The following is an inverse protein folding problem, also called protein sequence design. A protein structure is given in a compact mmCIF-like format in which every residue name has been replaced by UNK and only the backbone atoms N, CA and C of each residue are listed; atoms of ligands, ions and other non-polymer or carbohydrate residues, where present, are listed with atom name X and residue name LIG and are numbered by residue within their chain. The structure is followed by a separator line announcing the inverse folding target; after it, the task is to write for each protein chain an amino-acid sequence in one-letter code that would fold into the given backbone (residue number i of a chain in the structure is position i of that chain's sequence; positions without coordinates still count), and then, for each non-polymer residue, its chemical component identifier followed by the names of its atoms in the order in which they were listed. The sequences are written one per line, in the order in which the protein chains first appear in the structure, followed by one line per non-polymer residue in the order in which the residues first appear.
data_IF_854519711772
#
_entry.id   IF_854519711772
#
_cell.length_a   1.000
_cell.length_b   1.000
_cell.length_c   1.000
_cell.angle_alpha   90.00
_cell.angle_beta   90.00
_cell.angle_gamma   90.00
#
_symmetry.space_group_name_H-M   'P 1'
#
loop_
_entity.id
_entity.type
_entity.pdbx_description
1 polymer ?
#
# COMPACT_ATOMS: atom_id res chain seq x y z
N UNK A 1 -0.98 10.62 -36.29
CA UNK A 1 -1.65 9.96 -34.49
C UNK A 1 -0.76 8.67 -34.80
N UNK A 2 0.09 8.28 -34.14
CA UNK A 2 0.78 7.23 -34.81
C UNK A 2 0.63 5.72 -33.06
N UNK A 3 0.21 4.94 -33.74
CA UNK A 3 0.40 3.54 -32.54
C UNK A 3 1.75 2.35 -32.57
N UNK A 4 1.52 2.07 -31.77
CA UNK A 4 2.80 0.79 -31.07
C UNK A 4 2.31 0.04 -31.68
N UNK A 5 3.30 -1.13 -32.22
CA UNK A 5 3.07 -2.04 -32.99
C UNK A 5 3.00 -2.95 -31.77
N UNK A 6 3.45 -2.67 -31.05
CA UNK A 6 3.83 -3.68 -29.69
C UNK A 6 2.30 -3.95 -28.79
N UNK A 7 1.66 -2.76 -28.08
CA UNK A 7 0.60 -2.93 -27.53
C UNK A 7 -0.43 -2.12 -28.49
N UNK A 8 -0.96 -1.65 -29.33
CA UNK A 8 -1.30 -1.24 -30.23
C UNK A 8 -2.16 0.04 -29.61
N UNK A 9 -1.34 0.56 -28.60
CA UNK A 9 -2.25 2.04 -28.26
C UNK A 9 -1.69 3.41 -28.65
N UNK A 10 -2.04 4.84 -28.69
CA UNK A 10 -1.58 5.48 -29.43
C UNK A 10 -0.21 6.26 -28.81
N UNK A 11 0.58 6.30 -29.07
CA UNK A 11 2.12 7.30 -28.73
C UNK A 11 2.15 8.73 -28.50
N UNK A 12 1.94 9.20 -27.60
CA UNK A 12 1.36 10.36 -26.38
C UNK A 12 3.10 11.27 -26.51
N UNK A 13 3.75 12.12 -27.08
CA UNK A 13 4.94 12.44 -27.03
C UNK A 13 6.11 12.30 -27.70
N UNK A 14 7.22 12.83 -27.78
CA UNK A 14 8.29 12.36 -28.91
C UNK A 14 9.54 11.52 -28.62
N UNK A 15 8.86 10.69 -27.65
CA UNK A 15 9.77 9.53 -26.86
C UNK A 15 9.43 8.39 -27.96
N UNK A 16 9.49 8.01 -29.00
CA UNK A 16 9.24 6.88 -29.54
C UNK A 16 10.63 6.00 -30.12
N UNK A 17 10.22 4.72 -30.63
CA UNK A 17 11.58 3.82 -31.41
C UNK A 17 11.30 3.09 -32.30
N UNK A 18 12.28 3.79 -33.63
CA UNK A 18 11.36 3.78 -34.81
C UNK A 18 12.41 2.55 -35.48
N UNK A 19 11.86 0.97 -35.86
CA UNK A 19 12.09 0.30 -36.26
C UNK A 19 13.37 0.35 -37.79
N UNK A 20 14.29 0.38 -38.03
CA UNK A 20 15.06 0.31 -39.36
C UNK A 20 14.87 -0.79 -40.41
N UNK A 21 14.13 -1.57 -39.63
CA UNK A 21 13.75 -3.00 -40.64
C UNK A 21 12.42 -2.96 -41.29
N UNK A 22 11.54 -2.84 -40.52
CA UNK A 22 10.15 -2.80 -40.65
C UNK A 22 9.50 -1.63 -40.30
N UNK A 23 10.18 -0.22 -40.17
CA UNK A 23 9.12 1.25 -40.30
C UNK A 23 8.17 1.77 -39.09
N UNK A 24 7.99 0.15 -38.21
CA UNK A 24 7.18 0.01 -37.09
C UNK A 24 7.97 0.99 -35.52
N UNK A 25 7.06 1.81 -35.44
CA UNK A 25 6.80 2.57 -34.25
C UNK A 25 6.52 1.56 -32.92
N UNK A 26 7.22 1.82 -31.62
CA UNK A 26 7.26 1.03 -30.32
C UNK A 26 7.37 2.61 -29.27
N UNK A 27 6.55 2.26 -28.28
CA UNK A 27 7.12 2.80 -27.19
C UNK A 27 8.22 2.57 -26.74
N UNK A 28 8.99 3.00 -25.89
CA UNK A 28 10.50 2.71 -25.35
C UNK A 28 9.94 1.71 -24.17
N UNK A 29 8.99 1.81 -23.56
CA UNK A 29 8.87 1.00 -22.21
C UNK A 29 8.25 -0.57 -23.09
N UNK A 30 7.57 -0.67 -24.32
CA UNK A 30 7.05 -1.46 -24.94
C UNK A 30 7.95 -2.55 -25.13
N UNK A 31 9.58 -1.80 -25.68
CA UNK A 31 10.43 -2.61 -25.94
C UNK A 31 11.83 -3.21 -25.00
N UNK A 32 11.39 -2.74 -23.72
CA UNK A 32 12.18 -2.36 -22.32
C UNK A 32 13.38 -1.23 -22.73
N UNK A 33 12.84 -0.46 -23.18
CA UNK A 33 13.96 0.91 -22.84
C UNK A 33 13.45 1.69 -21.74
N UNK A 34 13.94 1.67 -20.88
CA UNK A 34 13.39 2.31 -19.11
C UNK A 34 14.40 3.90 -19.33
N UNK A 35 15.06 3.77 -19.96
CA UNK A 35 16.22 5.02 -19.71
C UNK A 35 16.21 5.28 -21.26
N UNK A 36 15.08 5.89 -21.72
CA UNK A 36 15.26 6.84 -23.44
C UNK A 36 15.96 8.04 -23.22
N UNK A 37 16.38 8.67 -22.39
CA UNK A 37 17.12 9.96 -22.13
C UNK A 37 18.48 9.52 -22.27
N UNK A 38 18.67 8.48 -21.67
CA UNK A 38 20.30 8.27 -22.30
C UNK A 38 20.47 7.30 -23.37
N UNK A 39 19.85 7.17 -24.13
CA UNK A 39 20.23 6.16 -25.58
C UNK A 39 20.61 7.49 -26.34
N UNK A 40 21.98 7.50 -27.01
CA UNK A 40 22.14 8.07 -27.77
C UNK A 40 21.89 8.49 -29.09
N UNK A 41 21.82 9.13 -30.03
CA UNK A 41 21.24 9.14 -31.72
C UNK A 41 21.61 8.35 -32.20
N UNK A 42 22.71 7.86 -32.26
CA UNK A 42 23.42 6.43 -33.29
C UNK A 42 22.55 5.63 -33.13
N UNK A 43 22.10 4.97 -31.81
CA UNK A 43 21.72 3.91 -31.11
C UNK A 43 20.31 3.90 -31.60
N UNK A 44 19.52 5.20 -31.62
CA UNK A 44 17.86 4.88 -32.32
C UNK A 44 17.82 5.05 -33.53
N UNK A 45 19.06 5.51 -34.37
CA UNK A 45 19.34 5.72 -35.92
C UNK A 45 19.19 4.20 -36.62
N UNK A 46 20.55 3.05 -35.58
CA UNK A 46 20.25 2.10 -36.10
C UNK A 46 19.68 0.89 -35.12
N UNK A 47 18.46 1.08 -34.32
CA UNK A 47 17.54 0.38 -33.41
C UNK A 47 16.67 -0.41 -34.26
N UNK A 48 16.69 -1.96 -33.88
CA UNK A 48 16.23 -2.93 -34.56
C UNK A 48 15.36 -3.40 -33.83
N UNK A 49 13.82 -3.41 -34.14
CA UNK A 49 12.90 -4.09 -33.20
C UNK A 49 12.96 -5.59 -32.84
N UNK A 50 12.36 -6.33 -32.04
CA UNK A 50 12.59 -7.61 -31.72
C UNK A 50 11.76 -8.60 -32.44
N UNK A 51 11.08 -8.29 -33.39
CA UNK A 51 10.22 -9.20 -34.47
C UNK A 51 11.11 -8.89 -35.37
N UNK A 52 12.03 -7.86 -36.07
CA UNK A 52 13.09 -8.07 -37.02
C UNK A 52 14.39 -9.10 -36.51
N UNK A 53 14.69 -8.56 -35.25
CA UNK A 53 15.84 -9.36 -34.84
C UNK A 53 15.56 -10.61 -34.86
N UNK A 54 14.62 -11.30 -34.33
CA UNK A 54 14.52 -12.48 -34.73
C UNK A 54 14.34 -13.25 -36.50
N UNK A 55 13.86 -12.56 -37.24
CA UNK A 55 13.93 -12.47 -38.54
C UNK A 55 15.04 -12.61 -39.76
N UNK A 56 15.95 -11.92 -38.58
CA UNK A 56 17.57 -11.65 -39.46
C UNK A 56 17.89 -13.29 -39.46
N UNK A 57 18.67 -13.85 -40.63
CA UNK A 57 19.29 -15.27 -40.67
C UNK A 57 20.71 -14.84 -39.63
N UNK A 58 20.57 -15.64 -38.40
CA UNK A 58 22.14 -15.54 -37.69
C UNK A 58 23.28 -16.10 -38.93
N UNK A 59 23.89 -14.59 -39.25
CA UNK A 59 25.06 -14.89 -40.30
C UNK A 59 26.75 -14.80 -39.15
N UNK A 60 26.39 -15.60 -38.58
CA UNK A 60 28.36 -16.05 -38.04
C UNK A 60 27.71 -17.45 -36.96
N UNK A 61 27.64 -18.39 -37.37
CA UNK A 61 27.74 -19.89 -37.22
C UNK A 61 28.74 -20.65 -36.96
N UNK A 62 30.26 -19.26 -37.17
CA UNK A 62 31.30 -20.18 -37.44
C UNK A 62 32.12 -21.13 -36.34
N UNK A 63 31.12 -21.24 -35.86
CA UNK A 63 31.62 -22.52 -34.44
C UNK A 63 30.83 -23.29 -33.59
N UNK A 64 29.75 -24.10 -34.67
CA UNK A 64 28.90 -25.45 -33.95
C UNK A 64 29.10 -26.16 -35.06
N UNK A 65 29.46 -27.29 -34.70
CA UNK A 65 29.73 -28.49 -35.72
C UNK A 65 28.19 -29.04 -36.46
N UNK A 66 28.25 -29.29 -37.43
CA UNK A 66 27.51 -29.55 -38.21
C UNK A 66 26.10 -30.17 -38.11
N UNK A 67 24.70 -29.82 -38.10
CA UNK A 67 23.62 -30.52 -37.56
C UNK A 67 23.37 -31.51 -39.83
N UNK A 68 23.31 -32.01 -40.00
CA UNK A 68 22.98 -32.24 -41.35
C UNK A 68 21.49 -32.75 -41.28
N UNK A 69 20.77 -32.70 -42.95
CA UNK A 69 19.54 -32.82 -42.98
C UNK A 69 18.85 -34.22 -43.06
N UNK A 70 17.93 -34.44 -42.54
CA UNK A 70 17.19 -35.72 -42.25
C UNK A 70 16.62 -36.16 -43.50
N UNK A 71 17.42 -37.34 -44.26
CA UNK A 71 16.36 -37.64 -45.48
C UNK A 71 16.22 -38.75 -44.74
N UNK A 72 14.80 -39.21 -45.32
CA UNK A 72 13.99 -40.44 -44.48
C UNK A 72 14.56 -41.82 -45.48
N UNK A 73 14.16 -42.47 -45.07
CA UNK A 73 13.47 -44.66 -45.48
C UNK A 73 14.54 -45.21 -45.49
N UNK A 74 14.45 -46.01 -43.86
CA UNK A 74 14.35 -47.80 -44.06
C UNK A 74 16.15 -48.11 -44.15
N UNK A 75 16.05 -49.34 -43.56
CA UNK A 75 17.04 -50.54 -43.36
C UNK A 75 17.98 -50.86 -42.61
N UNK A 76 17.61 -51.58 -41.52
CA UNK A 76 18.19 -52.96 -41.15
C UNK A 76 19.77 -52.62 -39.87
N UNK A 77 19.78 -53.70 -39.45
CA UNK A 77 20.97 -53.72 -38.43
C UNK A 77 22.06 -53.69 -37.85
N UNK A 78 22.42 -52.93 -36.74
CA UNK A 78 23.38 -53.95 -35.75
C UNK A 78 23.59 -53.20 -34.74
N UNK A 79 24.20 -53.93 -33.87
CA UNK A 79 24.77 -53.80 -32.67
C UNK A 79 24.64 -52.90 -31.46
N UNK A 80 24.97 -52.86 -30.43
CA UNK A 80 24.58 -51.68 -29.15
C UNK A 80 26.15 -51.44 -29.22
N UNK A 81 26.72 -50.54 -29.86
CA UNK A 81 27.59 -49.64 -29.12
C UNK A 81 27.37 -48.71 -28.05
N UNK A 82 27.77 -49.55 -26.98
CA UNK A 82 28.01 -48.40 -25.87
C UNK A 82 29.50 -47.48 -25.75
N UNK A 83 28.95 -46.11 -26.65
CA UNK A 83 29.99 -45.33 -26.37
C UNK A 83 29.64 -44.56 -25.30
N UNK A 84 30.63 -45.18 -24.39
CA UNK A 84 30.76 -44.37 -23.23
C UNK A 84 31.67 -43.16 -23.40
N UNK A 85 30.02 -41.81 -23.57
CA UNK A 85 31.21 -40.61 -23.64
C UNK A 85 30.95 -39.89 -22.42
N UNK A 86 32.24 -40.04 -21.83
CA UNK A 86 32.15 -39.18 -20.23
C UNK A 86 31.27 -37.82 -20.49
N UNK A 87 31.37 -37.39 -21.53
CA UNK A 87 30.12 -35.83 -21.47
C UNK A 87 29.04 -35.88 -21.16
N UNK A 88 28.32 -36.90 -21.67
CA UNK A 88 26.60 -37.16 -21.11
C UNK A 88 26.46 -37.32 -19.87
N UNK A 89 27.70 -37.83 -19.24
CA UNK A 89 27.57 -38.17 -17.24
C UNK A 89 27.69 -37.13 -16.75
N UNK A 90 28.35 -36.10 -17.58
CA UNK A 90 28.64 -34.71 -16.30
C UNK A 90 27.74 -33.92 -16.92
N UNK A 91 27.14 -33.60 -18.25
CA UNK A 91 26.17 -32.75 -18.66
C UNK A 91 25.24 -33.10 -17.69
N UNK A 92 24.59 -34.30 -17.35
CA UNK A 92 23.69 -35.06 -16.66
C UNK A 92 24.09 -34.41 -15.35
N UNK A 93 25.15 -34.75 -14.94
CA UNK A 93 25.40 -34.01 -13.59
C UNK A 93 24.83 -32.91 -13.09
N UNK A 94 25.84 -31.86 -14.24
CA UNK A 94 25.32 -30.55 -13.90
C UNK A 94 23.87 -30.19 -13.89
N UNK A 95 23.22 -30.79 -15.01
CA UNK A 95 21.40 -30.67 -14.81
C UNK A 95 20.95 -31.08 -13.87
N UNK A 96 21.35 -31.95 -12.80
CA UNK A 96 20.92 -32.54 -11.69
C UNK A 96 21.09 -31.45 -10.73
N UNK A 97 22.59 -31.01 -10.87
CA UNK A 97 22.74 -30.23 -9.60
C UNK A 97 21.51 -28.59 -10.01
N UNK A 98 21.41 -28.47 -10.61
CA UNK A 98 20.72 -26.78 -11.50
C UNK A 98 19.23 -27.38 -10.96
N UNK A 99 18.75 -28.93 -11.06
CA UNK A 99 17.22 -29.02 -10.80
C UNK A 99 17.68 -29.09 -9.01
N UNK A 100 18.10 -29.37 -8.27
CA UNK A 100 18.14 -29.30 -7.21
C UNK A 100 18.14 -27.76 -6.51
N UNK A 101 18.94 -26.58 -7.31
CA UNK A 101 19.01 -25.14 -6.90
C UNK A 101 17.43 -24.63 -7.29
N UNK A 102 17.10 -25.29 -8.28
CA UNK A 102 15.87 -24.27 -8.68
C UNK A 102 14.48 -25.13 -7.95
N UNK A 103 15.19 -26.67 -6.91
CA UNK A 103 14.01 -27.39 -5.92
C UNK A 103 14.30 -26.07 -4.75
N UNK A 104 15.67 -25.62 -4.59
CA UNK A 104 15.73 -24.91 -3.10
C UNK A 104 14.79 -23.11 -3.43
N UNK A 105 15.35 -22.61 -4.33
CA UNK A 105 14.47 -21.40 -4.98
C UNK A 105 13.05 -21.47 -4.92
N UNK A 106 12.35 -22.26 -5.28
CA UNK A 106 11.31 -22.96 -5.27
C UNK A 106 10.96 -22.58 -3.10
N UNK A 107 11.46 -23.32 -2.82
CA UNK A 107 11.17 -23.43 -1.42
C UNK A 107 11.05 -22.13 -0.78
N UNK A 108 12.14 -21.07 -0.87
CA UNK A 108 12.73 -19.94 -0.51
C UNK A 108 11.61 -18.98 -1.33
N UNK A 109 11.48 -19.22 -2.53
CA UNK A 109 10.08 -18.19 -2.55
C UNK A 109 8.64 -18.51 -2.24
N UNK A 110 8.16 -20.15 -2.01
CA UNK A 110 7.33 -20.25 -1.14
C UNK A 110 7.24 -19.93 0.49
N UNK A 111 8.84 -19.89 0.89
CA UNK A 111 8.89 -19.23 2.07
C UNK A 111 8.46 -17.74 2.36
N UNK A 112 8.88 -16.94 1.35
CA UNK A 112 8.93 -15.41 1.37
C UNK A 112 6.97 -15.67 0.96
N UNK A 113 6.93 -15.96 -0.45
CA UNK A 113 5.50 -16.08 -0.09
C UNK A 113 4.30 -16.45 1.35
N UNK A 114 4.67 -17.20 2.08
CA UNK A 114 4.14 -17.14 3.32
C UNK A 114 4.23 -15.85 4.37
N UNK A 115 5.73 -15.42 4.20
CA UNK A 115 5.99 -14.34 5.54
C UNK A 115 5.45 -13.05 4.42
N UNK A 116 4.85 -12.62 3.53
CA UNK A 116 3.99 -11.54 2.69
C UNK A 116 3.01 -11.80 2.95
N UNK A 117 2.80 -13.43 2.96
CA UNK A 117 0.68 -13.71 3.28
C UNK A 117 0.93 -12.83 4.61
N UNK A 118 1.50 -13.51 5.61
CA UNK A 118 1.46 -13.18 7.71
C UNK A 118 1.44 -11.52 7.62
N UNK A 119 2.41 -11.07 6.92
CA UNK A 119 2.86 -9.42 6.66
C UNK A 119 1.29 -9.07 6.36
N UNK A 120 0.75 -9.16 5.56
CA UNK A 120 0.09 -8.74 4.89
C UNK A 120 -1.84 -8.55 5.96
N UNK A 121 -2.07 -9.85 6.92
CA UNK A 121 -2.77 -10.44 7.28
C UNK A 121 -2.75 -9.43 8.65
N UNK A 122 -1.50 -9.65 9.33
CA UNK A 122 -0.91 -8.77 10.68
C UNK A 122 -1.39 -6.88 10.19
N UNK A 123 -1.23 -6.63 9.09
CA UNK A 123 -1.36 -4.99 8.17
C UNK A 123 -2.90 -4.90 8.36
N UNK A 124 -3.14 -6.18 8.08
CA UNK A 124 -5.30 -5.71 7.83
C UNK A 124 -5.44 -5.82 9.54
N UNK A 125 -5.11 -6.75 10.34
CA UNK A 125 -5.50 -6.73 11.72
C UNK A 125 -5.29 -5.47 12.33
N UNK A 126 -3.88 -4.88 12.39
CA UNK A 126 -4.05 -3.31 12.68
C UNK A 126 -4.54 -2.63 12.10
N UNK A 127 -4.91 -2.42 10.79
CA UNK A 127 -5.82 -1.33 10.52
C UNK A 127 -7.20 -1.40 11.01
N UNK A 128 -7.84 -2.60 10.95
CA UNK A 128 -9.35 -2.70 12.40
C UNK A 128 -9.12 -2.52 13.72
N UNK A 129 -7.66 -2.46 14.26
CA UNK A 129 -7.77 -2.18 15.52
C UNK A 129 -7.46 -0.58 15.39
N UNK A 130 -6.65 -0.07 14.67
CA UNK A 130 -6.78 1.76 14.36
C UNK A 130 -8.13 1.96 14.22
N UNK A 131 -9.18 1.52 13.25
CA UNK A 131 -10.35 1.95 12.94
C UNK A 131 -11.49 1.94 14.61
N UNK A 132 -11.06 0.47 15.24
CA UNK A 132 -11.76 0.83 17.05
C UNK A 132 -11.10 1.72 17.40
N UNK A 133 -9.69 1.93 17.86
CA UNK A 133 -9.21 3.12 18.33
C UNK A 133 -9.95 4.68 17.88
N UNK A 134 -10.14 4.74 16.41
CA UNK A 134 -10.63 5.84 15.91
C UNK A 134 -12.17 5.66 16.57
N UNK A 135 -12.76 4.63 16.52
CA UNK A 135 -14.06 5.40 17.26
C UNK A 135 -14.12 5.19 18.75
N UNK A 136 -13.58 4.86 19.63
CA UNK A 136 -13.55 5.13 20.51
C UNK A 136 -13.05 6.24 21.20
N UNK A 137 -11.84 6.75 20.64
CA UNK A 137 -11.32 8.17 20.86
C UNK A 137 -12.65 9.59 19.99
N UNK A 138 -13.45 9.04 18.96
CA UNK A 138 -14.29 9.91 19.04
C UNK A 138 -15.31 9.79 19.83
N UNK A 139 -15.90 8.79 20.76
CA UNK A 139 -16.71 8.64 21.60
C UNK A 139 -15.87 9.35 23.31
N UNK A 140 -15.13 9.21 23.25
CA UNK A 140 -14.11 9.88 24.78
C UNK A 140 -14.22 11.72 24.05
N UNK A 141 -14.20 11.72 22.95
CA UNK A 141 -14.39 13.28 22.54
C UNK A 141 -15.75 13.83 22.89
N UNK A 142 -16.47 13.44 22.09
CA UNK A 142 -18.13 13.47 22.61
C UNK A 142 -18.40 13.65 24.52
N UNK A 143 -17.91 12.31 24.93
CA UNK A 143 -18.23 12.56 25.92
C UNK A 143 -17.52 14.02 26.88
N UNK A 144 -16.18 14.47 26.67
CA UNK A 144 -15.71 15.37 27.26
C UNK A 144 -16.35 16.77 26.63
N UNK A 145 -16.54 16.93 25.37
CA UNK A 145 -17.72 17.64 25.21
C UNK A 145 -19.31 17.81 25.89
N UNK A 146 -19.74 17.08 26.31
CA UNK A 146 -20.84 16.97 27.33
C UNK A 146 -20.37 17.40 28.21
N UNK A 147 -19.42 16.72 28.90
CA UNK A 147 -18.96 17.08 30.02
C UNK A 147 -18.79 18.99 30.07
N UNK A 148 -17.93 19.09 29.72
CA UNK A 148 -18.08 20.67 29.42
C UNK A 148 -18.91 21.45 29.50
N UNK A 149 -19.89 20.98 29.37
CA UNK A 149 -21.51 21.74 28.75
C UNK A 149 -22.19 21.65 30.51
N UNK A 150 -22.06 20.09 30.78
CA UNK A 150 -22.38 20.14 31.63
C UNK A 150 -21.82 21.07 33.11
N UNK A 151 -21.10 21.00 32.98
CA UNK A 151 -19.52 21.82 33.64
C UNK A 151 -20.16 23.17 33.70
N UNK A 152 -20.44 23.92 32.41
CA UNK A 152 -20.95 25.25 32.23
C UNK A 152 -21.89 25.81 32.87
N UNK A 153 -23.28 24.58 32.82
CA UNK A 153 -24.33 24.50 33.25
C UNK A 153 -24.08 24.98 35.09
N UNK A 154 -23.54 24.03 35.70
CA UNK A 154 -23.27 24.02 37.07
C UNK A 154 -22.97 25.37 37.19
N UNK A 155 -21.96 26.19 36.89
CA UNK A 155 -21.45 27.36 36.88
C UNK A 155 -22.40 28.17 36.53
N UNK A 156 -23.08 28.28 35.92
CA UNK A 156 -24.08 29.14 35.64
C UNK A 156 -25.07 29.44 36.55
N UNK A 157 -25.78 27.86 37.38
CA UNK A 157 -26.97 27.49 37.87
C UNK A 157 -26.09 27.74 39.60
N UNK A 158 -24.62 27.98 40.04
CA UNK A 158 -24.11 28.20 41.44
C UNK A 158 -24.56 29.91 41.27
N UNK A 159 -23.92 30.51 40.26
CA UNK A 159 -23.98 31.73 40.20
C UNK A 159 -25.30 32.69 40.70
N UNK A 160 -26.29 31.60 39.71
CA UNK A 160 -27.95 32.20 40.27
C UNK A 160 -28.10 31.96 41.35
N UNK A 161 -27.67 30.51 42.43
CA UNK A 161 -28.07 30.29 43.62
C UNK A 161 -26.75 31.13 44.30
N UNK A 162 -25.79 31.92 44.23
CA UNK A 162 -25.46 33.10 45.11
C UNK A 162 -26.12 33.68 45.16
N UNK A 163 -26.36 34.81 43.30
CA UNK A 163 -27.41 35.78 43.64
C UNK A 163 -28.29 35.93 44.45
N UNK A 164 -29.10 34.78 44.12
CA UNK A 164 -30.68 35.02 45.20
C UNK A 164 -30.10 34.43 46.57
N UNK A 165 -29.19 33.88 47.27
CA UNK A 165 -28.59 33.99 48.46
C UNK A 165 -28.28 35.11 49.04
N UNK A 166 -27.52 35.92 48.12
CA UNK A 166 -27.53 37.91 48.34
C UNK A 166 -28.85 38.61 48.50
N UNK A 167 -29.39 38.38 47.50
CA UNK A 167 -30.82 38.37 47.26
C UNK A 167 -31.84 38.19 48.85
N UNK A 168 -31.96 37.31 49.10
CA UNK A 168 -32.43 37.00 50.77
C UNK A 168 -31.94 37.68 51.63
N UNK A 169 -30.38 37.27 52.04
CA UNK A 169 -29.69 37.74 53.11
C UNK A 169 -30.02 39.85 52.81
N UNK A 170 -30.12 40.49 51.78
CA UNK A 170 -30.55 42.07 51.62
C UNK A 170 -31.97 42.35 51.96
N UNK A 171 -32.95 41.30 51.84
CA UNK A 171 -33.91 41.33 52.32
C UNK A 171 -33.99 41.10 53.51
N UNK A 172 -33.65 40.20 54.11
CA UNK A 172 -33.48 40.00 55.67
C UNK A 172 -32.66 41.09 56.51
N UNK A 173 -32.06 42.06 56.45
CA UNK A 173 -31.54 42.50 56.63
C UNK A 173 -32.16 44.02 56.41
N UNK A 174 -33.14 44.24 55.51
CA UNK A 174 -33.85 45.28 55.29
C UNK A 174 -35.34 45.37 55.90
N UNK A 175 -35.49 43.99 56.56
CA UNK A 175 -36.79 43.55 57.12
C UNK A 175 -36.83 43.96 58.51
N UNK A 176 -35.04 43.35 58.92
CA UNK A 176 -35.04 43.34 60.45
C UNK A 176 -34.58 45.28 60.79
N UNK A 177 -34.74 45.65 59.80
CA UNK A 177 -34.54 47.26 59.56
C UNK A 177 -35.31 48.37 60.15
N UNK A 178 -36.30 47.44 59.92
CA UNK A 178 -37.89 47.65 60.01
C UNK A 178 -38.77 47.33 61.61
N UNK A 179 -38.26 46.06 62.12
CA UNK A 179 -38.68 45.97 63.14
C UNK A 179 -37.96 46.55 64.47
N UNK A 180 -38.42 46.93 65.31
CA UNK A 180 -38.51 47.79 66.89
C UNK A 180 -38.50 46.77 67.68
N UNK A 181 -37.34 46.59 68.14
CA UNK A 181 -37.61 45.43 69.56
C UNK A 181 -37.51 46.32 70.50
N UNK A 182 -38.63 45.66 71.58
CA UNK A 182 -38.90 47.09 73.19
C UNK A 182 -38.98 45.56 74.49
N UNK A 183 -37.93 45.61 74.80
CA UNK A 183 -37.34 45.21 75.66
C UNK A 183 -37.33 45.88 77.07
N UNK A 184 -37.71 44.97 78.13
CA UNK A 184 -38.03 45.69 79.32
C UNK A 184 -39.23 46.13 80.02
N UNK A 185 -40.24 45.68 79.30
CA UNK A 185 -41.41 46.53 79.45
C UNK A 185 -41.84 45.09 80.88
N UNK A 186 -42.72 46.10 81.53
CA UNK A 186 -43.37 44.90 82.98
C UNK A 186 -45.12 44.41 82.09
N UNK A 187 -45.05 43.30 82.15
CA UNK A 187 -46.63 43.08 81.17
C UNK A 187 -47.83 43.48 82.52
N UNK A 188 -48.54 44.11 81.86
CA UNK A 188 -50.14 44.68 82.67
C UNK A 188 -50.81 43.36 82.74
N UNK A 189 -52.34 43.52 83.71
CA UNK A 189 -52.88 41.97 83.54
C UNK A 189 -53.91 42.08 82.61
N UNK A 190 -54.12 42.98 81.80
CA UNK A 190 -55.14 43.44 80.67
C UNK A 190 -54.66 43.70 78.86
N UNK A 191 -53.18 43.01 78.89
CA UNK A 191 -52.68 43.23 77.65
C UNK A 191 -53.01 41.82 77.59
N UNK A 192 -53.70 41.25 76.33
CA UNK A 192 -53.46 39.95 75.95
C UNK A 192 -52.54 39.05 75.05
N UNK A 193 -52.45 37.53 75.91
CA UNK A 193 -51.00 37.19 75.58
C UNK A 193 -51.83 36.50 73.93
#
# INVERSE_FOLDING_TARGET
MVNCAACNKTIRGNQLMKCTKCDYQYHPLCVNISEYRKITEITRSTWICPQCRCATPKTDNTNKPIRSPVCNEDIDSCSPVVVESPSLAANSCQLSLLASEIKLLREDVGELKAHLKSLTDHLMQCNIRLDDYKIKLSRAEDKTRALEKNESEVLRLNSTIEQLNQEINTQAQIHLKNEVEITGITETTNEIR
#
